data_IF_939146755457
#
_entry.id   IF_939146755457
#
_cell.length_a   1.000
_cell.length_b   1.000
_cell.length_c   1.000
_cell.angle_alpha   90.00
_cell.angle_beta   90.00
_cell.angle_gamma   90.00
#
_symmetry.space_group_name_H-M   'P 1'
#
loop_
_entity.id
_entity.type
_entity.pdbx_description
1 polymer ?
#
# COMPACT_ATOMS: atom_id res chain seq x y z
N UNK A 1 -1.01 12.61 1.95
CA UNK A 1 -1.57 12.98 2.18
C UNK A 1 -0.98 14.08 3.19
N UNK A 2 -1.19 15.03 3.71
CA UNK A 2 -0.94 16.39 4.96
C UNK A 2 -1.49 16.23 6.07
N UNK A 3 -0.27 16.04 7.02
CA UNK A 3 -0.50 14.95 8.25
C UNK A 3 0.32 15.69 9.18
N UNK A 4 -0.06 16.67 10.40
CA UNK A 4 0.10 17.07 11.35
C UNK A 4 0.64 16.31 12.60
N UNK A 5 2.14 16.24 12.75
CA UNK A 5 2.89 15.13 13.52
C UNK A 5 3.25 15.99 14.54
N UNK A 6 3.18 15.81 15.80
CA UNK A 6 3.92 16.50 17.06
C UNK A 6 4.74 15.54 17.91
N UNK A 7 5.82 16.26 17.01
CA UNK A 7 7.10 15.44 18.32
C UNK A 7 7.54 16.62 18.89
N UNK A 8 7.48 16.32 20.91
CA UNK A 8 8.20 17.29 21.37
C UNK A 8 7.34 18.42 21.67
N UNK A 9 5.80 18.53 21.51
CA UNK A 9 5.18 19.20 21.93
C UNK A 9 4.96 20.40 21.01
N UNK A 10 5.60 19.94 19.69
CA UNK A 10 5.57 21.17 18.47
C UNK A 10 4.86 20.20 17.25
N UNK A 11 3.68 21.17 16.85
CA UNK A 11 3.27 20.39 16.08
C UNK A 11 3.40 20.72 14.60
N UNK A 12 4.14 19.92 13.84
CA UNK A 12 4.60 20.49 12.17
C UNK A 12 4.00 19.65 11.43
N UNK A 13 3.92 20.34 10.66
CA UNK A 13 3.11 20.02 9.00
C UNK A 13 3.94 18.74 7.99
N UNK A 14 3.56 17.81 8.31
CA UNK A 14 4.52 16.70 7.17
C UNK A 14 3.44 16.06 6.58
N UNK A 15 3.97 15.42 5.52
CA UNK A 15 3.74 14.51 4.19
C UNK A 15 3.99 13.04 4.54
N UNK A 16 2.17 12.63 4.76
CA UNK A 16 1.95 11.24 4.80
C UNK A 16 2.27 10.70 3.23
N UNK A 17 2.53 9.57 2.84
CA UNK A 17 2.57 8.67 2.11
C UNK A 17 1.02 7.72 2.55
N UNK A 18 -0.25 7.75 1.20
CA UNK A 18 -1.18 6.85 1.54
C UNK A 18 -0.82 5.28 1.49
N UNK A 19 0.02 4.90 0.79
CA UNK A 19 0.46 3.34 0.11
C UNK A 19 1.18 2.79 1.57
N UNK A 20 1.82 3.59 2.36
CA UNK A 20 2.63 2.71 3.30
C UNK A 20 2.93 3.54 4.64
N UNK A 21 1.76 4.72 4.70
CA UNK A 21 1.83 5.48 5.87
C UNK A 21 3.35 6.24 6.27
N UNK A 22 4.42 6.22 5.25
CA UNK A 22 5.55 6.82 5.84
C UNK A 22 5.19 8.78 5.50
N UNK A 23 5.81 9.06 6.90
CA UNK A 23 5.98 10.66 6.68
C UNK A 23 7.49 11.35 6.64
N UNK A 24 6.95 12.24 5.80
CA UNK A 24 7.80 12.94 4.98
C UNK A 24 8.22 14.20 5.69
N UNK A 25 8.95 15.22 6.04
CA UNK A 25 8.77 16.28 5.97
C UNK A 25 8.73 17.77 5.16
N UNK A 26 9.14 17.18 3.81
CA UNK A 26 8.69 18.10 2.53
C UNK A 26 7.72 17.26 1.68
N UNK A 27 7.15 18.39 0.99
CA UNK A 27 6.42 17.46 -0.44
C UNK A 27 7.28 16.81 -1.62
N UNK A 28 8.36 17.30 -2.02
CA UNK A 28 9.06 16.97 -2.50
C UNK A 28 9.82 15.43 -2.34
N UNK A 29 10.16 15.54 -0.80
CA UNK A 29 10.43 13.97 -0.41
C UNK A 29 9.28 12.98 -0.57
N UNK A 30 8.32 13.53 -0.27
CA UNK A 30 6.88 12.24 -0.36
C UNK A 30 6.71 11.91 -2.39
N UNK A 31 7.05 12.62 -3.08
CA UNK A 31 6.63 12.72 -4.37
C UNK A 31 7.84 12.23 -4.68
N UNK A 32 9.12 12.53 -4.38
CA UNK A 32 9.90 11.03 -5.26
C UNK A 32 9.91 9.81 -3.62
N UNK A 33 9.48 9.48 -2.88
CA UNK A 33 9.26 8.40 -2.38
C UNK A 33 7.79 7.59 -3.16
N UNK A 34 6.83 8.37 -3.34
CA UNK A 34 5.94 8.20 -4.16
C UNK A 34 6.12 7.41 -5.09
N UNK A 35 7.23 7.69 -6.38
CA UNK A 35 7.79 7.39 -7.75
C UNK A 35 8.41 6.17 -7.46
N UNK A 36 8.86 5.42 -6.18
CA UNK A 36 9.16 4.65 -5.47
C UNK A 36 8.28 3.68 -5.49
N UNK A 37 7.17 3.78 -5.61
CA UNK A 37 6.40 2.83 -5.71
C UNK A 37 5.53 2.56 -6.80
N UNK A 38 5.91 4.21 -7.92
CA UNK A 38 5.54 3.51 -8.56
C UNK A 38 6.27 2.91 -9.87
N UNK A 39 7.32 2.48 -9.36
CA UNK A 39 8.77 2.05 -10.26
C UNK A 39 8.71 0.65 -9.48
N UNK A 40 8.34 0.28 -8.21
CA UNK A 40 8.00 -0.93 -7.48
C UNK A 40 6.90 -1.80 -7.25
N UNK A 41 5.70 -0.85 -7.92
CA UNK A 41 4.13 -1.65 -7.74
C UNK A 41 3.84 -2.34 -8.33
N UNK A 42 4.49 -4.16 -8.43
CA UNK A 42 3.63 -5.47 -8.98
C UNK A 42 2.70 -5.00 -7.63
N UNK A 43 1.65 -4.06 -7.51
CA UNK A 43 0.50 -4.47 -6.47
C UNK A 43 -0.54 -5.63 -6.87
N UNK A 44 -1.23 -6.23 -6.00
CA UNK A 44 -2.20 -7.46 -5.95
C UNK A 44 -3.18 -6.73 -5.58
N UNK A 45 -4.03 -6.62 -6.67
CA UNK A 45 -5.54 -6.09 -6.20
C UNK A 45 -6.47 -7.46 -5.65
N UNK A 46 -6.42 -8.35 -5.04
CA UNK A 46 -7.15 -9.35 -4.72
C UNK A 46 -6.85 -9.13 -3.15
N UNK A 47 -6.19 -8.65 -2.77
CA UNK A 47 -5.32 -8.98 -1.63
C UNK A 47 -4.34 -6.86 -0.50
N UNK A 48 -4.74 -6.17 -1.58
CA UNK A 48 -3.93 -5.01 -1.11
C UNK A 48 -2.35 -5.14 -1.22
N UNK A 49 -1.73 -6.30 -1.16
CA UNK A 49 -0.66 -6.69 -1.14
C UNK A 49 0.20 -5.58 -2.12
N UNK A 50 1.77 -5.00 -1.57
CA UNK A 50 2.36 -4.42 -2.18
C UNK A 50 3.79 -5.43 -2.24
N UNK A 51 4.49 -5.67 -3.51
CA UNK A 51 5.37 -6.85 -3.66
C UNK A 51 6.35 -5.49 -4.28
N UNK A 52 7.76 -5.69 -3.96
CA UNK A 52 8.81 -4.91 -4.82
C UNK A 52 9.40 -5.10 -5.88
N UNK A 53 8.47 -6.33 -6.42
CA UNK A 53 9.34 -7.64 -7.62
C UNK A 53 7.74 -7.73 -7.86
N UNK A 54 7.90 -7.59 -9.27
CA UNK A 54 6.83 -8.39 -10.34
C UNK A 54 6.85 -9.64 -10.93
N UNK A 55 8.28 -10.47 -10.13
CA UNK A 55 7.60 -11.75 -9.75
C UNK A 55 7.54 -12.23 -8.64
N UNK A 56 7.74 -11.43 -7.83
CA UNK A 56 6.95 -12.09 -6.19
C UNK A 56 5.37 -11.70 -6.26
N UNK A 57 5.04 -10.78 -7.07
CA UNK A 57 3.66 -10.67 -7.13
C UNK A 57 2.74 -11.83 -8.38
N UNK A 58 3.99 -12.18 -9.33
CA UNK A 58 3.47 -13.29 -10.45
C UNK A 58 3.22 -14.73 -9.40
N UNK A 59 4.37 -14.71 -8.21
CA UNK A 59 4.44 -16.22 -7.56
C UNK A 59 3.25 -15.62 -6.59
N UNK A 60 3.02 -14.76 -5.85
CA UNK A 60 1.72 -14.29 -4.81
C UNK A 60 0.03 -14.76 -5.67
N UNK A 61 0.21 -14.31 -7.17
CA UNK A 61 -0.85 -14.39 -7.79
C UNK A 61 -1.60 -16.10 -7.88
N UNK A 62 -0.20 -17.06 -8.22
CA UNK A 62 -0.46 -18.39 -8.43
C UNK A 62 -0.91 -18.57 -7.13
N UNK A 63 -0.60 -18.28 -5.65
CA UNK A 63 -1.27 -18.69 -4.18
C UNK A 63 -2.85 -18.08 -4.57
N UNK A 64 -2.76 -17.03 -5.10
CA UNK A 64 -4.42 -16.86 -5.20
C UNK A 64 -5.51 -17.90 -5.80
N UNK A 65 -5.15 -18.52 -7.26
CA UNK A 65 -5.63 -19.57 -7.19
C UNK A 65 -5.51 -20.79 -7.09
N UNK A 66 -4.54 -21.08 -5.59
CA UNK A 66 -4.77 -22.11 -5.36
C UNK A 66 -6.00 -21.64 -3.42
N UNK A 67 -5.87 -20.25 -3.33
CA UNK A 67 -6.93 -20.23 -2.58
C UNK A 67 -8.34 -19.15 -2.68
N UNK A 68 -8.19 -19.03 -3.72
CA UNK A 68 -9.37 -19.12 -4.62
C UNK A 68 -10.98 -19.69 -4.46
N UNK A 69 -10.64 -20.89 -3.95
CA UNK A 69 -11.84 -21.47 -3.19
C UNK A 69 -12.66 -20.69 -1.89
N UNK A 70 -12.06 -20.10 -1.18
CA UNK A 70 -12.48 -19.84 0.53
C UNK A 70 -13.13 -17.92 0.54
N UNK A 71 -12.61 -17.11 -0.85
CA UNK A 71 -13.36 -15.89 -0.80
C UNK A 71 -14.81 -15.70 -1.91
N UNK A 72 -15.02 -16.82 -2.59
CA UNK A 72 -15.60 -16.43 -3.48
C UNK A 72 -17.28 -17.10 -2.34
N UNK A 73 -16.53 -18.04 -1.21
CA UNK A 73 -18.19 -18.01 -0.39
C UNK A 73 -18.70 -17.07 0.87
N UNK A 74 -17.89 -15.79 0.78
CA UNK A 74 -18.96 -14.71 1.34
C UNK A 74 -18.91 -13.75 0.55
N UNK A 75 -19.85 -13.86 -0.90
CA UNK A 75 -20.49 -13.10 -1.53
C UNK A 75 -21.71 -13.89 -1.85
N UNK A 76 -22.48 -15.05 -0.55
CA UNK A 76 -23.80 -15.35 -1.07
C UNK A 76 -24.48 -15.71 0.27
N UNK A 77 -24.04 -15.05 1.69
CA UNK A 77 -24.51 -14.79 2.90
C UNK A 77 -25.29 -13.24 3.01
N UNK A 78 -25.03 -12.36 1.50
CA UNK A 78 -26.18 -11.48 2.36
C UNK A 78 -27.12 -11.12 1.12
N UNK A 79 -28.42 -12.07 1.35
CA UNK A 79 -29.50 -11.52 0.85
C UNK A 79 -30.05 -12.06 1.89
#
# INVERSE_FOLDING_TARGET
MVVYSTVHGQSSRVYSCSECGKQYRTRTGLWAHAATHASSSAFCAECDTHFNSQLGLKYHLKHHSKHNERRFAISKYLV
#
